data_IF_058115574949
#
_entry.id   IF_058115574949
#
_cell.length_a   1.000
_cell.length_b   1.000
_cell.length_c   1.000
_cell.angle_alpha   90.00
_cell.angle_beta   90.00
_cell.angle_gamma   90.00
#
_symmetry.space_group_name_H-M   'P 1'
#
loop_
_entity.id
_entity.type
_entity.pdbx_description
1 polymer ?
#
# COMPACT_ATOMS: atom_id res chain seq x y z
N UNK A 1 -18.06 -56.80 -35.18
CA UNK A 1 -17.84 -56.36 -34.40
C UNK A 1 -16.65 -55.55 -34.15
N UNK A 2 -16.42 -54.08 -34.22
CA UNK A 2 -16.69 -53.16 -33.24
C UNK A 2 -16.14 -52.80 -32.10
N UNK A 3 -15.07 -51.44 -32.38
CA UNK A 3 -14.56 -50.94 -31.69
C UNK A 3 -13.45 -51.37 -31.13
N UNK A 4 -11.93 -51.00 -31.03
CA UNK A 4 -11.43 -50.30 -29.94
C UNK A 4 -10.16 -49.20 -30.37
N UNK A 5 -10.13 -47.46 -30.52
CA UNK A 5 -9.17 -47.02 -30.87
C UNK A 5 -8.78 -46.37 -29.48
N UNK A 6 -7.82 -47.49 -29.25
CA UNK A 6 -7.04 -46.44 -27.92
C UNK A 6 -6.50 -45.32 -28.35
N UNK A 7 -7.15 -44.17 -27.85
CA UNK A 7 -6.69 -42.65 -28.07
C UNK A 7 -5.83 -42.27 -27.03
N UNK A 8 -4.04 -41.95 -27.00
CA UNK A 8 -3.51 -41.64 -26.36
C UNK A 8 -4.12 -40.31 -25.07
N UNK A 9 -4.57 -40.34 -24.26
CA UNK A 9 -4.53 -39.03 -23.66
C UNK A 9 -3.36 -38.93 -22.36
N UNK A 10 -2.71 -38.12 -22.87
CA UNK A 10 -1.68 -37.55 -21.86
C UNK A 10 -1.97 -36.26 -21.67
N UNK A 11 -2.16 -36.80 -19.92
CA UNK A 11 -2.99 -35.55 -18.80
C UNK A 11 -1.76 -35.34 -18.60
N UNK A 12 -1.55 -33.96 -19.43
CA UNK A 12 -0.35 -32.56 -18.72
C UNK A 12 -0.88 -32.00 -18.12
N UNK A 13 -0.40 -32.02 -16.84
CA UNK A 13 -0.86 -31.84 -15.30
C UNK A 13 -0.18 -30.03 -15.56
N UNK A 14 -1.10 -29.30 -16.29
CA UNK A 14 -0.75 -27.58 -15.80
C UNK A 14 -0.48 -27.15 -14.41
N UNK A 15 0.40 -27.31 -13.54
CA UNK A 15 0.75 -26.88 -12.42
C UNK A 15 0.80 -25.10 -12.70
N UNK A 16 0.02 -24.58 -12.15
CA UNK A 16 0.17 -23.12 -12.81
C UNK A 16 0.46 -22.52 -11.06
N UNK A 17 1.43 -22.76 -10.48
CA UNK A 17 1.69 -22.58 -9.24
C UNK A 17 2.24 -20.81 -9.73
N UNK A 18 1.53 -19.50 -9.82
CA UNK A 18 1.70 -18.71 -9.57
C UNK A 18 1.99 -18.37 -8.37
N UNK A 19 3.35 -18.56 -8.11
CA UNK A 19 3.87 -18.14 -7.27
C UNK A 19 4.41 -16.27 -7.73
N UNK A 20 3.92 -14.94 -6.67
CA UNK A 20 4.20 -14.18 -7.33
C UNK A 20 5.69 -14.05 -6.20
N UNK A 21 6.55 -14.08 -7.54
CA UNK A 21 8.28 -13.88 -6.98
C UNK A 21 8.03 -13.13 -6.60
N UNK A 22 8.15 -12.67 -5.05
CA UNK A 22 8.43 -11.09 -3.97
C UNK A 22 9.32 -10.40 -5.29
N UNK A 23 8.60 -8.83 -5.36
CA UNK A 23 9.66 -7.89 -6.26
C UNK A 23 11.10 -7.96 -5.43
N UNK A 24 11.74 -8.49 -5.83
CA UNK A 24 13.44 -8.31 -5.46
C UNK A 24 13.69 -6.93 -6.85
N UNK A 25 13.39 -6.16 -6.63
CA UNK A 25 14.19 -4.78 -7.47
C UNK A 25 15.55 -4.99 -6.83
N UNK A 26 16.72 -4.96 -6.73
CA UNK A 26 17.72 -4.39 -5.86
C UNK A 26 17.39 -2.75 -5.91
N UNK A 27 17.68 -2.47 -4.69
CA UNK A 27 17.51 -1.28 -4.30
C UNK A 27 18.77 -0.93 -3.95
N UNK A 28 19.09 0.09 -5.47
CA UNK A 28 20.38 0.68 -5.27
C UNK A 28 20.54 1.46 -4.23
N UNK A 29 21.30 1.71 -3.63
CA UNK A 29 21.37 3.15 -2.41
C UNK A 29 21.06 4.05 -3.17
N UNK A 30 20.12 5.05 -3.03
CA UNK A 30 20.08 6.42 -3.63
C UNK A 30 21.40 7.13 -3.64
N UNK A 31 21.98 7.39 -4.49
CA UNK A 31 23.13 8.48 -4.27
C UNK A 31 22.58 10.07 -3.90
N UNK A 32 22.93 10.55 -2.73
CA UNK A 32 22.60 11.98 -2.87
C UNK A 32 22.48 13.19 -4.12
N UNK A 33 21.48 13.47 -4.41
CA UNK A 33 21.48 14.38 -5.31
C UNK A 33 21.75 15.27 -5.13
N UNK A 34 23.44 15.76 -5.43
CA UNK A 34 24.30 17.05 -4.84
C UNK A 34 23.35 17.95 -6.16
N UNK A 35 22.92 18.94 -5.12
CA UNK A 35 22.27 20.67 -5.58
C UNK A 35 21.11 20.13 -6.55
N UNK A 36 20.14 19.52 -6.45
CA UNK A 36 19.26 19.34 -6.67
C UNK A 36 18.07 19.53 -5.41
N UNK A 37 16.68 20.31 -5.95
CA UNK A 37 15.84 20.54 -4.89
C UNK A 37 14.93 18.52 -4.91
N UNK A 38 14.90 18.28 -3.70
CA UNK A 38 14.53 17.47 -3.63
C UNK A 38 13.15 17.50 -3.55
N UNK A 39 11.97 16.88 -4.40
CA UNK A 39 10.82 16.95 -4.74
C UNK A 39 10.08 15.56 -3.72
N UNK A 40 8.93 16.15 -3.51
CA UNK A 40 8.46 15.44 -2.59
C UNK A 40 7.61 14.09 -2.90
N UNK A 41 7.72 12.90 -2.25
CA UNK A 41 6.63 11.83 -2.37
C UNK A 41 5.40 11.77 -1.70
N UNK A 42 4.49 11.08 -2.28
CA UNK A 42 3.06 11.81 -1.45
C UNK A 42 2.82 10.40 -0.99
N UNK A 43 2.39 9.48 -0.34
CA UNK A 43 1.72 8.99 0.13
C UNK A 43 -0.04 8.85 0.42
N UNK A 44 -0.59 7.76 -0.52
CA UNK A 44 -2.04 7.82 -0.35
C UNK A 44 -2.23 6.38 0.75
N UNK A 45 -3.01 6.24 1.60
CA UNK A 45 -3.26 5.87 2.67
C UNK A 45 -5.14 5.21 2.29
N UNK A 46 -5.45 4.44 1.24
CA UNK A 46 -6.75 4.02 0.92
C UNK A 46 -7.40 3.05 2.40
N UNK A 47 -8.20 3.51 3.18
CA UNK A 47 -8.71 3.09 4.00
C UNK A 47 -9.76 2.20 2.95
N UNK A 48 -9.94 0.97 3.23
CA UNK A 48 -10.12 -0.04 2.56
C UNK A 48 -11.04 -1.28 3.15
N UNK A 49 -11.56 -1.99 2.30
CA UNK A 49 -12.44 -3.76 3.04
C UNK A 49 -12.44 -4.62 1.77
N UNK A 50 -12.66 -5.72 2.01
CA UNK A 50 -12.08 -6.52 1.11
C UNK A 50 -13.83 -6.83 0.61
N UNK A 51 -14.83 -7.08 1.53
CA UNK A 51 -16.13 -6.64 1.21
C UNK A 51 -16.75 -5.68 0.69
N UNK A 52 -16.26 -4.52 0.63
CA UNK A 52 -16.92 -3.11 0.49
C UNK A 52 -16.80 -2.97 -0.77
N UNK A 53 -17.85 -3.19 -1.48
CA UNK A 53 -18.66 -3.09 -2.75
C UNK A 53 -17.53 -1.76 -3.42
N UNK A 54 -17.29 -0.35 -3.36
CA UNK A 54 -17.00 0.45 -3.71
C UNK A 54 -15.60 0.21 -3.61
N UNK A 55 -14.82 0.00 -2.78
CA UNK A 55 -13.48 -0.37 -2.28
C UNK A 55 -12.70 -0.97 -3.66
N UNK A 56 -12.81 -1.74 -4.16
CA UNK A 56 -12.39 -2.13 -5.47
C UNK A 56 -12.03 -1.05 -6.71
N UNK A 57 -13.24 -0.15 -6.96
CA UNK A 57 -13.11 1.04 -7.67
C UNK A 57 -12.28 1.87 -6.98
N UNK A 58 -12.13 2.05 -5.86
CA UNK A 58 -10.70 2.99 -5.09
C UNK A 58 -9.50 2.33 -5.61
N UNK A 59 -9.50 1.16 -4.93
CA UNK A 59 -8.17 0.35 -5.44
C UNK A 59 -7.59 0.68 -6.69
N UNK A 60 -8.85 0.54 -7.76
CA UNK A 60 -8.23 0.55 -9.76
C UNK A 60 -7.51 2.20 -9.50
N UNK A 61 -8.45 2.85 -9.10
CA UNK A 61 -7.82 4.57 -9.29
C UNK A 61 -6.56 4.82 -8.71
N UNK A 62 -6.66 4.60 -7.55
CA UNK A 62 -5.14 4.30 -7.07
C UNK A 62 -3.92 3.82 -7.49
N UNK A 63 -4.02 2.42 -8.03
CA UNK A 63 -3.58 1.69 -9.13
C UNK A 63 -2.75 2.70 -10.47
N UNK A 64 -4.19 2.97 -11.00
CA UNK A 64 -4.04 4.14 -12.06
C UNK A 64 -2.84 5.35 -11.79
N UNK A 65 -2.90 5.79 -10.37
CA UNK A 65 -2.62 7.34 -10.04
C UNK A 65 -0.99 6.50 -9.54
N UNK A 66 -0.49 5.69 -9.32
CA UNK A 66 0.61 4.65 -9.12
C UNK A 66 1.26 4.36 -10.29
N UNK A 67 0.48 4.25 -11.31
CA UNK A 67 1.01 3.90 -13.10
C UNK A 67 1.57 5.48 -13.16
N UNK A 68 0.91 6.45 -12.87
CA UNK A 68 1.42 8.08 -13.75
C UNK A 68 2.44 8.30 -12.57
N UNK A 69 2.76 7.78 -11.37
CA UNK A 69 3.87 8.93 -10.71
C UNK A 69 4.61 8.09 -10.06
N UNK A 70 4.52 6.12 -10.72
CA UNK A 70 5.59 5.41 -10.39
C UNK A 70 6.19 5.86 -8.83
N UNK A 71 7.49 5.67 -8.23
CA UNK A 71 8.00 5.11 -6.96
C UNK A 71 7.63 7.02 -6.08
N UNK A 72 7.25 7.69 -6.83
CA UNK A 72 6.60 9.02 -6.13
C UNK A 72 5.16 9.33 -5.81
N UNK A 73 4.37 8.12 -6.15
CA UNK A 73 3.56 7.96 -5.00
C UNK A 73 3.49 6.67 -4.67
N UNK A 74 3.43 6.96 -3.12
CA UNK A 74 3.43 5.40 -2.30
C UNK A 74 1.91 5.14 -2.09
N UNK A 75 1.31 4.25 -2.36
CA UNK A 75 0.24 3.44 -2.56
C UNK A 75 -0.12 2.53 -0.86
N UNK A 76 -0.78 2.49 0.20
CA UNK A 76 -0.90 1.71 1.66
C UNK A 76 -2.26 0.98 1.78
N UNK A 77 -3.11 0.31 1.61
CA UNK A 77 -4.10 -0.76 1.50
C UNK A 77 -4.29 -0.71 2.82
N UNK A 78 -5.03 0.29 3.87
CA UNK A 78 -6.02 -0.02 5.19
C UNK A 78 -6.72 -0.74 5.90
N UNK A 79 -6.99 -1.91 5.61
CA UNK A 79 -7.98 -2.79 6.14
C UNK A 79 -8.82 -2.39 7.30
N UNK A 80 -9.92 -1.84 7.36
CA UNK A 80 -10.92 -1.78 8.37
C UNK A 80 -12.23 -1.87 8.53
N UNK A 81 -13.07 -1.43 9.68
CA UNK A 81 -14.05 -1.64 9.70
C UNK A 81 -14.52 -2.95 9.66
N UNK A 82 -14.76 -3.83 10.90
CA UNK A 82 -15.04 -5.39 10.92
C UNK A 82 -16.36 -5.45 9.90
N UNK A 83 -16.87 -4.88 9.62
CA UNK A 83 -18.24 -5.27 8.33
C UNK A 83 -17.56 -5.20 7.05
N UNK A 84 -16.51 -5.26 7.13
CA UNK A 84 -15.75 -5.02 5.60
C UNK A 84 -14.62 -5.76 5.26
N UNK A 85 -14.12 -5.42 6.51
CA UNK A 85 -12.32 -6.37 6.71
C UNK A 85 -12.43 -7.39 7.56
N UNK A 86 -13.33 -7.80 8.13
CA UNK A 86 -13.39 -8.70 9.68
C UNK A 86 -13.43 -10.43 8.19
N UNK A 87 -12.70 -11.03 8.45
CA UNK A 87 -12.65 -12.13 8.00
C UNK A 87 -13.91 -13.12 8.09
N UNK A 88 -14.71 -14.07 7.11
CA UNK A 88 -15.72 -14.53 7.50
C UNK A 88 -15.64 -16.19 7.27
N UNK A 89 -16.11 -16.38 7.86
CA UNK A 89 -16.70 -18.75 7.85
C UNK A 89 -16.88 -18.36 6.97
N UNK A 90 -16.58 -20.18 6.00
CA UNK A 90 -15.81 -20.53 7.00
C UNK A 90 -14.36 -19.69 6.49
N UNK A 91 -13.64 -20.23 7.17
CA UNK A 91 -11.93 -19.61 7.10
C UNK A 91 -11.52 -21.11 6.08
N UNK A 92 -10.18 -20.64 5.81
CA UNK A 92 -9.37 -21.50 4.86
C UNK A 92 -10.15 -22.02 3.58
N UNK A 93 -11.17 -21.11 2.93
CA UNK A 93 -11.64 -21.20 1.56
C UNK A 93 -11.15 -20.56 0.44
N UNK A 94 -9.80 -19.69 0.86
CA UNK A 94 -9.90 -18.85 0.26
C UNK A 94 -10.73 -17.32 -0.58
N UNK A 95 -11.63 -17.10 0.26
CA UNK A 95 -12.52 -16.59 -0.03
C UNK A 95 -12.61 -15.83 1.34
N UNK A 96 -12.04 -14.09 1.68
CA UNK A 96 -12.60 -13.46 2.31
C UNK A 96 -11.78 -13.80 4.10
N UNK A 97 -10.88 -14.67 4.45
CA UNK A 97 -10.72 -15.25 5.31
C UNK A 97 -8.90 -14.97 5.99
N UNK A 98 -8.44 -14.48 5.25
CA UNK A 98 -7.26 -13.45 5.79
C UNK A 98 -7.55 -12.49 6.35
N UNK A 99 -7.50 -12.11 7.54
CA UNK A 99 -7.02 -11.04 8.33
C UNK A 99 -5.94 -9.82 8.01
N UNK A 100 -6.97 -8.74 7.05
CA UNK A 100 -5.28 -7.56 6.57
C UNK A 100 -5.40 -6.07 7.31
N UNK A 101 -6.46 -6.76 8.45
CA UNK A 101 -6.77 -5.68 9.41
C UNK A 101 -5.35 -5.69 10.83
N UNK A 102 -4.86 -4.17 10.75
CA UNK A 102 -3.87 -4.19 11.70
C UNK A 102 -4.04 -3.27 13.41
N UNK A 103 -3.77 -3.66 14.25
CA UNK A 103 -4.24 -2.89 15.28
C UNK A 103 -3.79 -1.01 15.29
N UNK A 104 -2.53 -1.28 14.71
CA UNK A 104 -2.46 0.23 14.07
C UNK A 104 -3.79 0.85 12.94
N UNK A 105 -4.12 0.35 12.60
CA UNK A 105 -5.00 0.29 11.46
C UNK A 105 -6.17 0.59 12.02
N UNK A 106 -6.79 -0.13 12.59
CA UNK A 106 -8.20 0.20 13.61
C UNK A 106 -7.75 1.37 14.32
N UNK A 107 -6.89 2.02 14.95
CA UNK A 107 -6.43 3.19 15.28
C UNK A 107 -7.33 4.35 14.52
N UNK A 108 -7.50 4.16 13.17
CA UNK A 108 -8.05 5.38 12.20
C UNK A 108 -9.65 5.80 12.46
N UNK A 109 -9.87 4.95 12.43
CA UNK A 109 -11.61 4.71 12.71
C UNK A 109 -11.93 5.42 14.11
N UNK A 110 -11.15 5.85 14.93
CA UNK A 110 -11.52 6.44 16.03
C UNK A 110 -11.26 8.04 15.84
N UNK A 111 -12.22 9.06 16.82
CA UNK A 111 -12.01 10.36 16.61
C UNK A 111 -10.47 10.76 16.90
N UNK A 112 -9.66 10.22 17.96
CA UNK A 112 -8.80 10.79 18.28
C UNK A 112 -7.47 10.27 16.83
N UNK A 113 -8.34 9.60 15.72
CA UNK A 113 -7.33 8.95 14.49
C UNK A 113 -7.63 9.96 13.65
N UNK A 114 -8.56 9.19 12.57
CA UNK A 114 -8.98 9.94 11.64
C UNK A 114 -10.54 10.12 11.37
N UNK A 115 -11.20 9.51 12.14
CA UNK A 115 -13.11 9.20 12.22
C UNK A 115 -13.46 8.46 11.05
N UNK A 116 -12.87 7.30 10.48
CA UNK A 116 -12.91 6.76 9.17
C UNK A 116 -14.16 6.18 9.90
N UNK A 117 -15.19 6.28 9.06
CA UNK A 117 -16.51 5.57 9.28
C UNK A 117 -17.38 4.94 8.67
N UNK A 118 -16.60 5.64 7.32
CA UNK A 118 -17.23 4.86 5.94
C UNK A 118 -15.80 4.89 5.14
N UNK A 119 -16.21 3.78 3.86
CA UNK A 119 -14.91 3.05 3.23
C UNK A 119 -16.19 3.70 1.16
N UNK A 120 -14.99 3.94 0.60
CA UNK A 120 -13.59 3.63 0.88
C UNK A 120 -13.13 5.53 1.11
N UNK A 121 -11.99 5.66 1.58
CA UNK A 121 -11.63 6.90 1.93
C UNK A 121 -10.22 6.99 2.09
N UNK A 122 -9.46 8.04 1.30
CA UNK A 122 -8.17 8.40 1.30
C UNK A 122 -7.44 9.55 2.53
N UNK A 123 -6.14 9.21 2.75
CA UNK A 123 -5.64 9.97 3.63
C UNK A 123 -4.02 10.05 2.64
N UNK A 124 -4.23 11.34 1.85
CA UNK A 124 -3.26 12.21 0.97
C UNK A 124 -2.28 12.94 1.68
N UNK A 125 -1.14 11.90 2.58
CA UNK A 125 -0.23 12.80 3.19
C UNK A 125 -1.11 13.01 4.43
N UNK A 126 -1.93 12.99 4.85
CA UNK A 126 -2.53 12.97 6.24
C UNK A 126 -2.59 14.54 6.17
N UNK A 127 -2.73 15.50 5.33
CA UNK A 127 -2.64 16.24 4.71
C UNK A 127 -4.36 16.80 4.71
N UNK A 128 -4.99 18.58 5.33
CA UNK A 128 -6.44 18.38 4.53
C UNK A 128 -6.43 18.56 3.29
N UNK A 129 -7.40 18.48 2.49
CA UNK A 129 -7.58 18.88 1.06
C UNK A 129 -8.75 19.31 0.82
N UNK A 130 -9.68 20.46 0.66
CA UNK A 130 -10.19 21.17 0.87
C UNK A 130 -11.02 20.81 1.98
N UNK A 131 -10.84 21.51 3.20
CA UNK A 131 -10.74 21.32 4.32
C UNK A 131 -10.65 20.41 5.23
N UNK A 132 -10.53 18.98 4.25
CA UNK A 132 -11.05 17.57 5.34
C UNK A 132 -9.39 16.87 4.84
N UNK A 133 -9.51 16.15 6.00
CA UNK A 133 -8.27 14.96 6.21
C UNK A 133 -8.69 13.81 5.28
N UNK A 134 -9.98 13.50 4.79
CA UNK A 134 -10.30 12.52 4.61
C UNK A 134 -10.92 12.97 3.30
N UNK A 135 -10.07 12.36 2.27
CA UNK A 135 -10.48 12.48 1.02
C UNK A 135 -11.41 11.22 0.05
N UNK A 136 -11.90 12.22 -0.66
CA UNK A 136 -12.94 11.29 -1.48
C UNK A 136 -12.29 10.73 -2.71
N UNK A 137 -12.30 9.11 -3.24
CA UNK A 137 -11.74 8.78 -4.40
C UNK A 137 -11.43 9.92 -5.21
N UNK A 138 -12.77 10.25 -5.56
CA UNK A 138 -12.43 10.88 -6.98
C UNK A 138 -11.91 11.97 -6.55
N UNK A 139 -11.35 12.38 -5.82
CA UNK A 139 -10.30 13.57 -5.19
C UNK A 139 -8.79 13.36 -5.24
N UNK A 140 -8.51 11.94 -5.32
CA UNK A 140 -6.93 11.92 -5.11
C UNK A 140 -6.20 12.15 -6.13
N UNK A 141 -6.44 12.37 -7.42
CA UNK A 141 -6.04 12.85 -8.42
C UNK A 141 -5.07 13.95 -8.48
N UNK A 142 -6.35 15.02 -8.46
CA UNK A 142 -5.81 16.16 -7.27
C UNK A 142 -5.31 16.92 -6.49
N UNK A 143 -5.68 16.25 -5.32
CA UNK A 143 -5.05 16.56 -4.00
C UNK A 143 -3.80 15.83 -4.08
N UNK A 144 -2.96 14.53 -4.77
CA UNK A 144 -1.52 14.44 -4.76
C UNK A 144 -0.88 15.02 -6.16
N UNK A 145 -1.68 15.51 -7.12
CA UNK A 145 -1.11 16.45 -7.74
C UNK A 145 -0.74 17.93 -7.19
N UNK A 146 -1.72 18.12 -6.71
CA UNK A 146 -0.94 19.48 -5.73
C UNK A 146 0.14 19.37 -4.68
N UNK A 147 0.57 18.34 -4.65
CA UNK A 147 1.25 18.00 -3.49
C UNK A 147 2.76 17.56 -3.75
N UNK A 148 3.25 16.59 -5.08
CA UNK A 148 3.67 15.68 -5.40
C UNK A 148 4.83 16.76 -5.82
N UNK A 149 5.11 17.98 -6.30
CA UNK A 149 6.15 18.46 -7.24
C UNK A 149 6.32 19.68 -5.92
N UNK A 150 5.99 19.51 -4.96
CA UNK A 150 6.11 20.33 -3.68
C UNK A 150 7.90 19.76 -3.43
N UNK A 151 8.61 21.17 -2.32
CA UNK A 151 9.56 20.84 -2.37
C UNK A 151 9.36 20.05 -0.72
N UNK A 152 10.47 19.00 -0.46
CA UNK A 152 10.53 18.12 0.18
C UNK A 152 10.94 18.80 1.73
N UNK A 153 10.74 18.73 2.83
CA UNK A 153 11.12 18.72 4.04
C UNK A 153 11.80 17.85 4.46
N UNK A 154 12.04 16.63 4.53
CA UNK A 154 13.05 15.54 4.70
C UNK A 154 13.00 14.44 3.46
N UNK A 155 14.45 14.17 3.56
CA UNK A 155 14.72 12.75 2.27
C UNK A 155 14.98 11.70 3.45
N UNK A 156 14.08 11.07 2.73
CA UNK A 156 13.93 9.64 3.82
C UNK A 156 14.37 8.69 2.77
N UNK A 157 15.33 7.80 3.28
CA UNK A 157 15.78 6.51 2.59
C UNK A 157 15.89 5.02 3.01
N UNK A 158 15.59 4.42 2.56
CA UNK A 158 16.27 3.08 3.13
C UNK A 158 17.29 2.90 2.58
N UNK A 159 17.95 2.52 3.29
CA UNK A 159 19.43 2.44 2.72
C UNK A 159 20.32 0.75 2.82
N UNK A 160 19.04 0.16 4.00
CA UNK A 160 19.02 -1.56 3.48
C UNK A 160 18.03 -2.06 4.40
N UNK A 161 17.79 -3.03 3.62
CA UNK A 161 16.35 -4.04 3.99
C UNK A 161 16.56 -5.28 3.66
N UNK A 162 16.83 -6.27 5.22
CA UNK A 162 17.26 -8.05 5.14
C UNK A 162 16.05 -8.37 5.45
N UNK A 163 15.60 -9.40 4.95
CA UNK A 163 14.56 -10.54 5.66
C UNK A 163 15.37 -11.80 5.78
N UNK A 164 15.45 -12.36 6.76
CA UNK A 164 16.07 -13.54 7.44
C UNK A 164 14.64 -14.23 7.26
N UNK A 165 14.69 -15.21 6.24
CA UNK A 165 13.39 -16.27 6.04
C UNK A 165 13.33 -16.78 7.26
N UNK A 166 14.45 -17.27 7.80
CA UNK A 166 14.96 -18.44 9.12
C UNK A 166 14.12 -18.01 10.71
N UNK A 167 14.87 -16.61 10.42
CA UNK A 167 14.31 -16.00 11.90
C UNK A 167 13.15 -15.19 11.99
N UNK A 168 12.11 -15.61 10.60
CA UNK A 168 11.38 -14.49 10.12
C UNK A 168 11.20 -12.86 10.91
N UNK A 169 12.54 -12.28 10.17
CA UNK A 169 12.82 -11.07 10.91
C UNK A 169 13.22 -9.92 9.59
N UNK A 170 12.88 -8.88 9.89
CA UNK A 170 13.20 -7.63 8.80
C UNK A 170 13.97 -6.71 9.42
N UNK A 171 15.38 -6.37 9.21
CA UNK A 171 16.10 -5.18 9.75
C UNK A 171 16.92 -4.33 8.51
N UNK A 172 16.86 -3.06 8.75
CA UNK A 172 17.27 -2.08 7.97
C UNK A 172 17.51 -0.83 8.27
N UNK A 173 18.20 0.00 7.64
CA UNK A 173 18.71 1.02 8.25
C UNK A 173 18.01 1.95 7.56
N UNK A 174 17.42 3.04 8.11
CA UNK A 174 16.73 4.70 7.87
C UNK A 174 17.70 5.73 8.01
N UNK A 175 18.28 6.35 6.52
CA UNK A 175 18.50 7.83 6.71
C UNK A 175 17.94 8.78 6.56
N UNK A 176 17.52 9.81 7.19
CA UNK A 176 16.87 11.09 7.35
C UNK A 176 17.87 12.11 7.60
N UNK A 177 17.02 12.94 6.35
CA UNK A 177 18.29 14.09 6.14
C UNK A 177 17.07 15.33 6.22
N UNK A 178 17.37 16.63 7.18
CA UNK A 178 16.35 17.21 7.36
C UNK A 178 16.79 18.42 6.05
N UNK A 179 16.05 18.82 4.99
CA UNK A 179 16.45 19.40 4.53
C UNK A 179 15.97 21.01 4.79
N UNK A 180 14.31 21.17 5.54
CA UNK A 180 14.04 22.30 6.22
C UNK A 180 13.93 22.26 7.68
N UNK A 181 13.82 22.89 8.88
CA UNK A 181 13.99 22.84 10.20
C UNK A 181 12.48 22.27 10.20
N UNK A 182 12.91 21.30 11.21
CA UNK A 182 11.75 20.05 12.13
C UNK A 182 10.85 21.31 13.07
N UNK A 183 9.54 22.30 13.07
CA UNK A 183 9.56 23.16 14.21
C UNK A 183 8.75 22.35 15.00
N UNK A 184 8.41 20.85 15.21
CA UNK A 184 7.91 20.23 16.44
C UNK A 184 8.26 18.58 16.67
N UNK A 185 8.11 18.01 17.61
CA UNK A 185 8.70 16.43 17.50
C UNK A 185 7.58 15.95 16.53
N UNK A 186 8.70 15.19 15.54
CA UNK A 186 8.24 14.16 14.66
C UNK A 186 8.39 12.91 14.95
N UNK A 187 7.59 11.75 14.40
CA UNK A 187 7.83 9.95 14.38
C UNK A 187 8.26 9.52 13.30
N UNK A 188 9.11 8.30 12.98
CA UNK A 188 8.91 7.47 12.05
C UNK A 188 8.59 7.21 11.72
N UNK A 189 7.25 6.94 11.09
CA UNK A 189 6.54 5.27 10.21
C UNK A 189 6.99 4.48 9.63
N UNK A 190 7.10 3.27 9.86
CA UNK A 190 7.43 2.20 8.91
C UNK A 190 5.96 1.54 8.52
N UNK A 191 5.70 0.82 7.25
CA UNK A 191 4.43 0.12 6.88
C UNK A 191 5.41 -1.00 6.40
N UNK A 192 5.36 -2.38 6.47
CA UNK A 192 5.24 -3.73 6.05
C UNK A 192 4.18 -3.23 5.46
N UNK A 193 4.05 -3.83 4.16
CA UNK A 193 2.96 -4.22 2.80
C UNK A 193 3.09 -5.05 2.00
#
# INVERSE_FOLDING_TARGET
MRYLLLSLLVITSLSSCDIVNAPKGDMASPTPPGGSTVTRNVLLEDCTGFRCNNCPDAAIRAMQLKAIYGDRLVVVGVHMLDEFAKPVEPLDDGFYDTDFRTPAGNTYQSQGGFDITALPIGLVNRKPYNGSIRVSRYSWSTAVAGMIDQQAALDLRIDTLIFDSVAGTVSGGVSAVLLQPLATPHNLTLYLT
#
